data_IF_189739611649
#
_entry.id   IF_189739611649
#
_cell.length_a   1.000
_cell.length_b   1.000
_cell.length_c   1.000
_cell.angle_alpha   90.00
_cell.angle_beta   90.00
_cell.angle_gamma   90.00
#
_symmetry.space_group_name_H-M   'P 1'
#
loop_
_entity.id
_entity.type
_entity.pdbx_description
1 polymer ?
#
# COMPACT_ATOMS: atom_id res chain seq x y z
N UNK A 1 -4.99 26.01 12.45
CA UNK A 1 -5.85 27.00 12.30
C UNK A 1 -5.73 27.68 14.04
N UNK A 2 -6.14 29.48 13.80
CA UNK A 2 -6.42 30.00 15.34
C UNK A 2 -8.06 30.28 15.38
N UNK A 3 -8.86 29.78 16.07
CA UNK A 3 -10.05 30.15 16.31
C UNK A 3 -10.19 31.14 17.79
N UNK A 4 -11.55 31.31 17.96
CA UNK A 4 -12.07 32.00 18.86
C UNK A 4 -11.38 32.07 19.90
N UNK A 5 -11.03 33.83 20.33
CA UNK A 5 -10.26 34.14 21.21
C UNK A 5 -11.25 34.84 22.28
N UNK A 6 -11.40 34.48 23.69
CA UNK A 6 -12.31 34.64 24.72
C UNK A 6 -11.91 35.86 25.78
N UNK A 7 -10.87 36.12 25.60
CA UNK A 7 -10.22 37.37 26.16
C UNK A 7 -9.51 37.16 27.30
N UNK A 8 -9.44 35.51 27.78
CA UNK A 8 -7.94 34.72 28.78
C UNK A 8 -7.67 33.53 28.21
N UNK A 9 -8.44 33.31 26.71
CA UNK A 9 -7.45 32.48 26.23
C UNK A 9 -7.47 32.57 24.65
N UNK A 10 -6.58 32.03 24.02
CA UNK A 10 -6.72 32.06 22.34
C UNK A 10 -6.31 30.02 22.05
N UNK A 11 -7.59 30.05 21.01
CA UNK A 11 -7.74 28.38 21.19
C UNK A 11 -7.08 27.99 19.76
N UNK A 12 -6.25 26.93 19.68
CA UNK A 12 -5.66 26.45 18.20
C UNK A 12 -5.75 25.27 18.27
N UNK A 13 -5.52 24.91 17.01
CA UNK A 13 -6.30 23.91 15.78
C UNK A 13 -4.96 23.49 15.36
N UNK A 14 -3.60 21.98 15.63
CA UNK A 14 -2.99 21.44 14.83
C UNK A 14 -3.21 20.83 14.24
N UNK A 15 -2.96 20.20 12.94
CA UNK A 15 -2.84 19.29 11.90
C UNK A 15 -1.55 18.50 11.71
N UNK A 16 -0.99 17.48 12.91
CA UNK A 16 0.14 17.15 12.52
C UNK A 16 -0.22 15.55 11.70
N UNK A 17 0.94 15.57 10.63
CA UNK A 17 0.82 14.80 9.79
C UNK A 17 2.84 13.83 9.60
N UNK A 18 2.25 12.45 9.25
CA UNK A 18 3.78 11.75 8.97
C UNK A 18 4.36 12.54 7.91
N UNK A 19 5.74 12.74 7.46
CA UNK A 19 6.73 13.39 7.03
C UNK A 19 6.58 13.01 5.39
N UNK A 20 6.18 11.84 5.44
CA UNK A 20 5.49 11.16 3.96
C UNK A 20 4.74 12.03 3.61
N UNK A 21 3.82 13.04 4.45
CA UNK A 21 2.70 13.42 3.61
C UNK A 21 3.18 14.65 2.61
N UNK A 22 4.64 15.35 2.74
CA UNK A 22 5.07 16.17 2.03
C UNK A 22 4.77 15.48 0.72
N UNK A 23 5.57 13.83 0.33
CA UNK A 23 5.06 13.52 -1.15
C UNK A 23 3.69 13.65 -1.45
N UNK A 24 2.79 14.09 -1.01
CA UNK A 24 1.58 14.43 -1.50
C UNK A 24 1.69 15.55 -1.96
N UNK A 25 2.42 16.52 -1.87
CA UNK A 25 2.43 17.89 -1.90
C UNK A 25 3.10 18.55 -3.36
N UNK A 26 3.28 16.97 -4.31
CA UNK A 26 4.11 17.44 -5.96
C UNK A 26 3.09 16.51 -6.75
N UNK A 27 3.12 16.38 -7.94
CA UNK A 27 2.78 15.71 -9.00
C UNK A 27 4.11 15.77 -9.99
N UNK A 28 4.23 14.38 -10.41
CA UNK A 28 5.48 14.21 -11.56
C UNK A 28 5.38 13.43 -12.72
N UNK A 29 5.64 13.37 -14.53
CA UNK A 29 5.91 12.24 -14.80
C UNK A 29 7.55 12.05 -15.31
N UNK A 30 7.69 10.80 -15.03
CA UNK A 30 8.94 10.33 -15.03
C UNK A 30 8.82 8.49 -14.79
N UNK A 31 10.43 8.01 -15.81
CA UNK A 31 10.56 6.96 -15.89
C UNK A 31 11.72 6.24 -15.14
N UNK A 32 11.18 5.02 -14.25
CA UNK A 32 12.72 4.09 -14.15
C UNK A 32 12.43 2.89 -14.47
N UNK A 33 13.81 3.21 -15.66
CA UNK A 33 14.57 1.75 -16.04
C UNK A 33 15.24 0.71 -15.05
N UNK A 34 15.18 -0.36 -15.42
CA UNK A 34 15.66 -1.64 -14.75
C UNK A 34 15.59 -1.35 -13.34
N UNK A 35 14.56 -1.46 -12.34
CA UNK A 35 14.42 -1.33 -11.45
C UNK A 35 13.60 -2.52 -10.86
N UNK A 36 13.72 -3.17 -9.64
CA UNK A 36 12.88 -3.57 -8.66
C UNK A 36 11.58 -2.40 -7.85
N UNK A 37 10.77 -3.15 -7.66
CA UNK A 37 9.65 -1.56 -7.20
C UNK A 37 10.32 -1.64 -5.87
N UNK A 38 11.10 -2.53 -4.90
CA UNK A 38 11.61 -1.68 -3.80
C UNK A 38 13.01 -0.82 -3.91
N UNK A 39 13.34 -0.43 -4.84
CA UNK A 39 14.34 0.14 -4.80
C UNK A 39 13.50 1.20 -5.34
N UNK A 40 12.55 1.62 -6.65
CA UNK A 40 12.15 2.47 -6.58
C UNK A 40 11.66 3.28 -5.58
N UNK A 41 10.83 2.35 -4.71
CA UNK A 41 9.93 3.05 -3.08
C UNK A 41 11.47 3.52 -2.42
N UNK A 42 12.33 3.08 -2.59
CA UNK A 42 13.49 3.57 -1.59
C UNK A 42 13.97 4.64 -2.26
N UNK A 43 14.14 4.41 -3.72
CA UNK A 43 14.26 6.43 -4.40
C UNK A 43 13.41 7.25 -3.96
N UNK A 44 12.36 7.28 -4.22
CA UNK A 44 11.45 8.24 -3.32
C UNK A 44 11.18 8.55 -2.62
N UNK A 45 11.51 7.77 -1.35
CA UNK A 45 11.82 8.25 -0.13
C UNK A 45 12.85 8.97 0.10
N UNK A 46 14.44 8.66 -0.24
CA UNK A 46 15.37 9.17 -0.44
C UNK A 46 15.62 10.87 -0.38
N UNK A 47 14.60 10.79 -2.35
CA UNK A 47 14.30 12.21 -2.86
C UNK A 47 13.80 13.35 -2.12
N UNK A 48 12.86 12.51 -1.54
CA UNK A 48 12.45 13.41 -0.27
C UNK A 48 12.29 13.48 0.80
N UNK A 49 13.34 13.37 1.26
CA UNK A 49 14.05 12.95 2.92
C UNK A 49 13.49 12.31 3.68
N UNK A 50 12.50 11.77 3.29
CA UNK A 50 11.90 10.53 4.12
C UNK A 50 12.94 10.04 5.31
N UNK A 51 12.82 10.09 6.26
CA UNK A 51 13.41 8.43 7.23
C UNK A 51 12.76 7.35 6.89
N UNK A 52 13.47 6.16 6.81
CA UNK A 52 13.08 4.84 6.21
C UNK A 52 13.55 4.53 7.15
N UNK A 53 13.16 2.78 7.50
CA UNK A 53 13.80 1.33 7.64
C UNK A 53 12.98 0.26 7.12
N UNK A 54 13.44 -0.53 5.60
CA UNK A 54 13.72 -1.42 5.48
C UNK A 54 13.78 -1.90 6.07
N UNK A 55 12.46 -3.12 6.33
CA UNK A 55 12.77 -4.73 7.35
C UNK A 55 12.77 -5.28 5.92
N UNK A 56 13.01 -6.49 6.48
CA UNK A 56 13.43 -7.61 5.63
C UNK A 56 11.96 -7.97 4.56
N UNK A 57 12.44 -8.19 3.21
CA UNK A 57 11.62 -8.58 2.17
C UNK A 57 11.82 -10.21 1.88
N UNK A 58 10.83 -10.60 2.26
CA UNK A 58 10.87 -11.90 2.69
C UNK A 58 10.32 -13.08 1.05
N UNK A 59 9.66 -11.97 0.30
CA UNK A 59 9.32 -12.10 -0.93
C UNK A 59 10.07 -11.49 -2.14
N UNK A 60 10.47 -12.49 -3.66
CA UNK A 60 11.33 -12.03 -4.59
C UNK A 60 10.14 -11.27 -5.45
N UNK A 61 11.06 -9.78 -5.48
CA UNK A 61 10.90 -8.38 -6.35
C UNK A 61 11.23 -8.42 -7.84
N UNK A 62 10.79 -8.80 -8.70
CA UNK A 62 11.29 -8.67 -9.48
C UNK A 62 11.83 -7.44 -10.83
N UNK A 63 13.12 -7.38 -10.84
CA UNK A 63 13.35 -6.31 -11.60
C UNK A 63 12.42 -5.80 -13.28
N UNK A 64 12.05 -4.41 -12.96
CA UNK A 64 11.02 -4.23 -14.23
C UNK A 64 11.82 -3.47 -15.19
N UNK A 65 11.88 -3.99 -16.44
CA UNK A 65 12.22 -3.63 -17.41
C UNK A 65 12.17 -1.71 -17.26
N UNK A 66 10.68 -1.13 -17.46
CA UNK A 66 10.28 0.00 -17.49
C UNK A 66 9.29 0.26 -16.59
N UNK A 67 9.16 0.95 -15.31
CA UNK A 67 7.95 1.50 -14.75
C UNK A 67 7.72 3.30 -14.92
N UNK A 68 6.41 3.97 -15.06
CA UNK A 68 6.18 4.92 -15.03
C UNK A 68 5.53 5.42 -13.98
N UNK A 69 5.85 6.53 -13.09
CA UNK A 69 5.12 7.72 -12.87
C UNK A 69 4.35 8.22 -13.99
N UNK A 70 3.61 8.46 -14.24
CA UNK A 70 2.11 9.54 -14.95
C UNK A 70 1.40 10.31 -14.20
N UNK A 71 1.99 11.53 -14.04
CA UNK A 71 1.19 12.64 -13.55
C UNK A 71 -0.16 12.19 -12.31
N UNK A 72 0.90 11.40 -11.24
CA UNK A 72 0.40 11.49 -9.43
C UNK A 72 1.73 12.10 -8.97
N UNK A 73 0.91 11.84 -7.75
CA UNK A 73 2.08 12.44 -6.22
C UNK A 73 2.66 11.15 -6.27
N UNK A 74 4.35 11.43 -5.51
CA UNK A 74 5.35 10.32 -5.15
C UNK A 74 4.57 9.89 -4.24
N UNK A 75 3.32 10.44 -3.80
CA UNK A 75 3.27 9.14 -2.58
C UNK A 75 2.21 8.39 -3.62
N UNK A 76 1.51 9.23 -4.24
CA UNK A 76 0.00 7.97 -4.98
C UNK A 76 0.77 6.77 -5.52
N UNK A 77 2.32 7.30 -6.32
CA UNK A 77 2.98 6.53 -7.29
C UNK A 77 3.54 5.38 -5.84
N UNK A 78 4.07 5.81 -4.71
CA UNK A 78 4.38 4.94 -3.84
C UNK A 78 3.82 4.00 -3.83
N UNK A 79 2.15 4.63 -3.51
CA UNK A 79 1.41 3.75 -2.60
C UNK A 79 0.82 2.60 -3.60
N UNK A 80 0.73 2.96 -4.82
CA UNK A 80 0.54 2.51 -5.68
C UNK A 80 1.01 1.10 -6.15
N UNK A 81 2.55 1.08 -6.45
CA UNK A 81 3.92 0.34 -6.19
C UNK A 81 4.10 -0.50 -4.81
N UNK A 82 3.41 -0.28 -4.18
CA UNK A 82 3.34 -0.68 -2.51
C UNK A 82 2.50 -1.87 -2.76
N UNK A 83 1.08 -1.89 -3.15
CA UNK A 83 0.13 -2.38 -3.59
C UNK A 83 0.43 -3.44 -4.32
N UNK A 84 0.82 -2.95 -5.54
CA UNK A 84 0.98 -4.30 -6.65
C UNK A 84 2.16 -5.26 -5.76
N UNK A 85 3.27 -5.22 -5.43
CA UNK A 85 3.77 -5.99 -4.47
C UNK A 85 3.49 -6.80 -3.33
N UNK A 86 2.23 -6.20 -2.54
CA UNK A 86 1.86 -6.68 -1.67
C UNK A 86 2.78 -5.84 -0.42
N UNK A 87 3.47 -4.78 -0.76
CA UNK A 87 4.14 -4.38 0.34
C UNK A 87 3.34 -3.27 1.34
N UNK A 88 3.74 -3.45 2.82
CA UNK A 88 2.61 -2.59 3.74
C UNK A 88 3.74 -1.96 4.16
N UNK A 89 3.26 -0.30 4.71
CA UNK A 89 3.97 0.26 5.64
C UNK A 89 3.29 1.01 6.57
N UNK A 90 4.05 1.61 7.76
CA UNK A 90 3.31 2.22 9.03
C UNK A 90 4.61 3.24 9.44
N UNK A 91 4.45 4.10 10.43
CA UNK A 91 5.20 4.96 10.95
C UNK A 91 5.10 4.41 12.58
N UNK A 92 6.47 4.76 12.65
CA UNK A 92 6.69 4.19 13.61
C UNK A 92 8.07 5.62 14.67
N UNK A 93 7.52 6.04 15.69
CA UNK A 93 8.48 7.50 15.95
C UNK A 93 8.74 9.03 14.90
N UNK A 94 9.74 8.73 14.27
CA UNK A 94 10.06 9.62 13.02
C UNK A 94 10.17 8.80 11.55
N UNK A 95 9.78 7.36 11.75
CA UNK A 95 10.05 6.52 10.57
C UNK A 95 9.00 6.10 9.47
N UNK A 96 9.27 6.06 8.14
CA UNK A 96 8.39 4.86 8.02
C UNK A 96 9.10 3.54 7.37
N UNK A 97 8.47 2.61 8.79
CA UNK A 97 8.71 1.27 8.16
C UNK A 97 8.14 0.44 6.65
N UNK A 98 8.24 -0.03 5.95
CA UNK A 98 7.65 -1.43 5.22
C UNK A 98 8.21 -2.68 4.86
N UNK A 99 7.50 -3.98 4.99
CA UNK A 99 7.59 -4.80 4.78
C UNK A 99 6.72 -5.61 3.83
N UNK A 100 6.75 -6.68 3.24
CA UNK A 100 5.99 -7.43 2.53
C UNK A 100 5.02 -9.16 3.16
N UNK A 101 5.08 -9.09 4.22
CA UNK A 101 4.24 -9.77 5.33
C UNK A 101 4.48 -9.52 7.05
N UNK A 102 3.40 -9.97 7.54
CA UNK A 102 3.44 -9.80 8.93
C UNK A 102 4.55 -9.97 10.33
N UNK A 103 5.86 -10.50 9.26
CA UNK A 103 6.52 -11.07 10.20
C UNK A 103 7.03 -9.79 11.06
N UNK A 104 7.35 -8.54 10.15
CA UNK A 104 7.76 -7.27 11.10
C UNK A 104 7.19 -6.63 12.19
N UNK A 105 6.01 -7.51 12.43
CA UNK A 105 4.59 -6.19 13.32
C UNK A 105 4.53 -7.22 14.59
N UNK A 106 5.46 -8.13 14.91
CA UNK A 106 4.90 -9.04 16.25
C UNK A 106 5.44 -7.59 17.30
N UNK A 107 4.47 -7.45 18.11
CA UNK A 107 5.00 -6.46 19.31
C UNK A 107 4.14 -7.09 20.31
N UNK A 108 5.18 -6.68 21.79
CA UNK A 108 4.97 -7.52 23.31
C UNK A 108 3.62 -7.14 23.69
N UNK A 109 2.34 -6.78 23.17
CA UNK A 109 1.28 -5.77 23.37
C UNK A 109 0.62 -7.04 23.91
N UNK A 110 -0.17 -7.31 25.48
CA UNK A 110 -0.76 -7.96 25.69
C UNK A 110 -2.28 -6.71 26.03
N UNK A 111 -3.71 -7.49 26.12
CA UNK A 111 -5.06 -6.74 26.28
C UNK A 111 -6.15 -7.84 26.83
N UNK A 112 -6.46 -7.79 27.93
CA UNK A 112 -7.03 -7.87 28.76
C UNK A 112 -8.79 -8.12 28.39
N UNK A 113 -9.30 -8.45 28.19
CA UNK A 113 -11.16 -8.43 27.89
C UNK A 113 -11.69 -8.20 29.28
N UNK A 114 -12.84 -7.31 29.22
CA UNK A 114 -13.19 -6.80 31.02
C UNK A 114 -14.17 -5.51 30.47
N UNK A 115 -15.80 -5.54 30.40
CA UNK A 115 -16.56 -5.01 30.38
C UNK A 115 -16.84 -3.86 31.38
N UNK A 116 -16.02 -3.85 32.49
CA UNK A 116 -16.14 -2.99 33.26
C UNK A 116 -14.97 -2.20 33.71
N UNK A 117 -14.30 -1.42 32.93
CA UNK A 117 -13.68 -0.31 32.50
C UNK A 117 -13.21 0.43 33.55
N UNK A 118 -14.33 0.49 34.31
CA UNK A 118 -14.47 1.61 35.93
C UNK A 118 -13.44 1.00 36.36
N UNK A 119 -13.06 -0.34 36.66
CA UNK A 119 -12.11 -1.25 37.86
C UNK A 119 -11.05 -1.65 37.11
N UNK A 120 -10.95 -0.67 36.24
CA UNK A 120 -9.34 -1.22 35.72
C UNK A 120 -8.56 -0.07 36.06
N UNK A 121 -7.40 -0.28 36.71
CA UNK A 121 -6.03 0.16 37.14
C UNK A 121 -4.96 -0.43 36.18
N UNK A 122 -5.24 -0.69 35.43
CA UNK A 122 -4.24 -1.27 33.67
C UNK A 122 -4.27 -0.18 32.61
N UNK A 123 -3.22 0.05 32.03
CA UNK A 123 -3.43 0.29 30.44
C UNK A 123 -4.11 -0.42 29.53
N UNK A 124 -4.06 -1.76 29.56
CA UNK A 124 -4.42 -3.22 28.48
C UNK A 124 -5.69 -3.48 28.96
N UNK A 125 -6.90 -2.54 28.74
CA UNK A 125 -8.09 -3.48 28.78
C UNK A 125 -8.36 -3.04 27.64
N UNK A 126 -8.78 -3.87 26.55
CA UNK A 126 -10.57 -3.88 25.75
C UNK A 126 -11.88 -4.07 26.65
N UNK A 127 -12.98 -3.38 26.03
CA UNK A 127 -14.04 -3.20 27.39
C UNK A 127 -15.13 -3.02 26.16
N UNK A 128 -14.83 -3.06 24.68
CA UNK A 128 -15.60 -3.08 23.59
C UNK A 128 -15.44 -4.11 22.94
N UNK A 129 -15.80 -5.02 22.03
CA UNK A 129 -15.90 -5.92 21.56
C UNK A 129 -16.44 -6.11 20.38
N UNK A 130 -16.26 -6.00 18.90
CA UNK A 130 -16.87 -6.37 17.61
C UNK A 130 -15.68 -7.20 16.78
N UNK A 131 -16.52 -8.47 15.94
CA UNK A 131 -15.87 -9.46 15.23
C UNK A 131 -16.89 -9.97 14.01
N UNK A 132 -16.60 -9.72 12.88
CA UNK A 132 -17.28 -10.19 11.79
C UNK A 132 -16.54 -10.37 10.90
N UNK A 133 -17.22 -11.64 10.16
CA UNK A 133 -17.22 -12.51 8.80
C UNK A 133 -17.73 -12.29 7.75
N UNK A 134 -17.26 -11.69 6.77
CA UNK A 134 -17.89 -11.36 5.42
C UNK A 134 -17.92 -12.24 4.28
N UNK A 135 -18.50 -12.23 2.96
CA UNK A 135 -18.48 -12.84 2.17
C UNK A 135 -17.52 -12.09 1.14
N UNK A 136 -16.38 -12.42 0.99
CA UNK A 136 -15.60 -12.05 -0.52
C UNK A 136 -15.27 -12.77 -1.72
N UNK A 137 -14.87 -12.40 -2.86
CA UNK A 137 -14.11 -12.73 -3.99
C UNK A 137 -13.80 -14.27 -3.49
N UNK A 138 -13.87 -15.68 -3.96
CA UNK A 138 -13.24 -16.68 -3.37
C UNK A 138 -12.55 -16.72 -4.65
N UNK A 139 -11.81 -16.51 -5.74
CA UNK A 139 -11.24 -16.28 -6.49
C UNK A 139 -10.75 -15.34 -7.54
N UNK A 140 -9.33 -15.44 -8.22
CA UNK A 140 -9.52 -14.15 -9.44
C UNK A 140 -8.78 -14.79 -10.33
N UNK A 141 -8.91 -14.49 -11.83
CA UNK A 141 -8.39 -14.82 -12.83
C UNK A 141 -7.54 -14.03 -13.67
N UNK A 142 -6.33 -13.36 -14.10
CA UNK A 142 -5.82 -12.76 -14.49
C UNK A 142 -4.81 -13.01 -15.90
N UNK A 143 -5.45 -12.16 -16.89
CA UNK A 143 -4.69 -12.54 -17.97
C UNK A 143 -3.85 -11.35 -18.77
N UNK A 144 -2.71 -11.85 -19.47
CA UNK A 144 -2.26 -10.66 -19.93
C UNK A 144 -1.62 -11.36 -21.37
N UNK A 145 -0.81 -10.70 -22.36
CA UNK A 145 -0.30 -10.97 -23.95
C UNK A 145 1.24 -10.44 -23.75
N UNK A 146 2.22 -11.82 -24.21
CA UNK A 146 3.32 -11.85 -24.57
C UNK A 146 3.48 -11.68 -26.03
N UNK A 147 3.55 -10.83 -26.43
CA UNK A 147 3.97 -10.48 -28.50
C UNK A 147 5.28 -11.55 -28.53
N UNK A 148 6.06 -11.36 -28.07
CA UNK A 148 6.78 -13.37 -28.15
C UNK A 148 6.14 -14.33 -28.27
N UNK A 149 5.33 -14.72 -27.55
CA UNK A 149 4.58 -15.79 -27.50
C UNK A 149 3.49 -15.53 -27.48
N UNK A 150 2.38 -15.52 -28.95
CA UNK A 150 1.04 -15.09 -28.95
C UNK A 150 0.26 -15.94 -28.98
N UNK A 151 0.50 -17.59 -29.00
CA UNK A 151 -0.35 -18.57 -29.13
C UNK A 151 -0.50 -18.73 -27.38
N UNK A 152 0.16 -18.58 -26.84
CA UNK A 152 0.40 -18.87 -24.90
C UNK A 152 -0.42 -17.67 -24.28
N UNK A 153 -1.78 -18.00 -23.91
CA UNK A 153 -3.00 -17.59 -23.18
C UNK A 153 -2.52 -16.57 -21.72
N UNK A 154 -1.32 -17.01 -21.63
CA UNK A 154 -0.50 -16.28 -20.61
C UNK A 154 -2.08 -15.80 -19.34
N UNK A 155 -2.43 -16.88 -18.84
CA UNK A 155 -3.63 -16.77 -18.13
C UNK A 155 -3.40 -17.77 -16.87
N UNK A 156 -3.79 -16.85 -15.44
CA UNK A 156 -3.51 -17.60 -14.29
C UNK A 156 -4.55 -17.26 -13.09
N UNK A 157 -5.04 -18.30 -12.52
CA UNK A 157 -5.95 -18.31 -11.86
C UNK A 157 -5.87 -18.67 -10.42
N UNK A 158 -6.25 -18.09 -9.07
CA UNK A 158 -6.29 -18.56 -7.64
C UNK A 158 -7.70 -18.45 -7.13
N UNK A 159 -7.84 -19.77 -6.49
CA UNK A 159 -9.12 -19.90 -5.48
C UNK A 159 -8.96 -20.42 -4.37
N UNK A 160 -10.10 -20.24 -3.29
CA UNK A 160 -10.06 -20.67 -1.88
C UNK A 160 -11.13 -21.68 -2.11
N UNK A 161 -12.04 -21.75 -2.89
CA UNK A 161 -12.81 -22.90 -2.59
C UNK A 161 -13.03 -23.40 -4.16
N UNK A 162 -13.62 -24.71 -4.54
CA UNK A 162 -13.78 -25.63 -5.65
C UNK A 162 -14.99 -24.62 -6.59
N UNK A 163 -16.07 -23.67 -6.13
CA UNK A 163 -17.43 -23.33 -6.47
C UNK A 163 -16.93 -22.55 -7.31
N UNK A 164 -16.15 -21.63 -8.05
CA UNK A 164 -15.78 -20.70 -8.98
C UNK A 164 -16.63 -19.78 -8.65
N UNK A 165 -17.57 -19.41 -8.22
CA UNK A 165 -18.99 -18.76 -8.00
C UNK A 165 -18.30 -17.46 -7.39
N UNK A 166 -18.36 -15.95 -7.97
CA UNK A 166 -17.75 -14.75 -7.40
C UNK A 166 -16.14 -14.59 -7.26
N UNK A 167 -15.86 -15.01 -8.51
CA UNK A 167 -14.15 -14.70 -9.12
C UNK A 167 -14.23 -13.16 -9.92
N UNK A 168 -13.14 -12.75 -9.72
CA UNK A 168 -12.79 -11.89 -10.22
C UNK A 168 -11.54 -11.29 -11.27
N UNK A 169 -12.17 -11.23 -12.60
CA UNK A 169 -11.22 -11.45 -14.11
C UNK A 169 -10.65 -10.01 -14.40
N UNK A 170 -9.30 -10.38 -14.67
CA UNK A 170 -8.79 -8.89 -14.90
C UNK A 170 -8.07 -9.11 -16.46
N UNK A 171 -8.21 -8.38 -17.69
CA UNK A 171 -6.91 -8.63 -18.44
C UNK A 171 -5.95 -7.90 -18.61
N UNK A 172 -5.22 -7.36 -17.75
CA UNK A 172 -4.33 -6.65 -17.22
C UNK A 172 -3.34 -7.04 -16.26
N UNK A 173 -3.15 -7.89 -16.43
CA UNK A 173 -2.36 -8.63 -15.02
C UNK A 173 -0.48 -8.12 -14.63
N UNK A 174 -0.46 -7.11 -15.82
CA UNK A 174 0.72 -6.78 -15.79
C UNK A 174 2.42 -8.16 -15.79
N UNK A 175 2.03 -8.78 -16.31
CA UNK A 175 3.37 -10.02 -15.94
C UNK A 175 3.53 -10.28 -17.20
N UNK A 176 4.99 -11.21 -17.80
CA UNK A 176 4.79 -11.32 -18.97
C UNK A 176 5.50 -12.52 -19.36
N UNK A 177 5.63 -13.30 -18.26
CA UNK A 177 5.95 -14.88 -17.74
C UNK A 177 5.14 -15.38 -16.71
N UNK A 178 5.25 -16.79 -16.64
CA UNK A 178 4.07 -17.83 -15.63
C UNK A 178 4.99 -17.33 -14.17
N UNK A 179 6.22 -17.53 -13.86
CA UNK A 179 6.70 -16.67 -12.70
C UNK A 179 6.64 -15.53 -12.05
N UNK A 180 6.08 -14.35 -12.50
CA UNK A 180 5.68 -13.45 -12.14
C UNK A 180 4.29 -12.87 -11.74
N UNK A 181 3.69 -14.06 -13.12
CA UNK A 181 1.93 -13.91 -13.13
C UNK A 181 1.42 -15.15 -11.32
N UNK A 182 2.08 -15.67 -10.68
CA UNK A 182 1.77 -16.52 -9.94
C UNK A 182 1.32 -15.76 -8.70
N UNK A 183 2.60 -14.93 -7.91
CA UNK A 183 2.82 -14.74 -6.80
C UNK A 183 1.95 -13.45 -7.09
N UNK A 184 1.25 -12.23 -8.43
CA UNK A 184 0.78 -11.03 -8.78
C UNK A 184 -1.13 -11.94 -8.42
N UNK A 185 -1.42 -12.80 -8.98
CA UNK A 185 -3.03 -13.25 -8.99
C UNK A 185 -3.00 -13.77 -7.37
N UNK A 186 -1.73 -14.58 -6.94
CA UNK A 186 -1.84 -14.97 -5.64
C UNK A 186 -2.37 -13.36 -4.77
N UNK A 187 -1.39 -12.27 -4.95
CA UNK A 187 -1.66 -11.12 -3.77
C UNK A 187 -3.00 -10.76 -4.05
N UNK A 188 -3.70 -11.03 -5.52
CA UNK A 188 -4.69 -10.29 -5.96
C UNK A 188 -5.98 -10.36 -5.03
N UNK A 189 -5.93 -12.72 -4.91
CA UNK A 189 -6.89 -12.89 -3.99
C UNK A 189 -6.23 -12.33 -2.71
N UNK A 190 -5.46 -12.34 -1.98
CA UNK A 190 -5.46 -11.78 -0.93
C UNK A 190 -5.93 -10.00 -0.38
N UNK A 191 -5.64 -9.63 -1.63
CA UNK A 191 -6.33 -7.81 -1.21
C UNK A 191 -7.67 -8.16 -1.25
N UNK A 192 -8.06 -9.29 -2.02
CA UNK A 192 -10.14 -9.19 -2.31
C UNK A 192 -10.46 -9.34 -1.14
N UNK A 193 -9.93 -9.78 -0.28
CA UNK A 193 -10.30 -11.10 1.11
C UNK A 193 -9.49 -10.27 2.11
N UNK A 194 -9.04 -8.78 2.25
CA UNK A 194 -8.69 -8.30 3.20
C UNK A 194 -9.41 -8.26 4.12
N UNK A 195 -10.77 -7.96 3.69
CA UNK A 195 -11.80 -7.44 5.24
C UNK A 195 -12.73 -9.20 4.77
N UNK A 196 -12.66 -10.09 4.92
CA UNK A 196 -13.62 -11.01 5.13
C UNK A 196 -13.55 -11.71 6.69
N UNK A 197 -12.66 -11.25 7.72
CA UNK A 197 -12.61 -11.00 8.81
C UNK A 197 -12.03 -9.66 9.55
N UNK A 198 -13.03 -9.33 9.76
CA UNK A 198 -12.43 -8.11 10.50
C UNK A 198 -13.18 -7.72 11.89
N UNK A 199 -12.65 -7.29 12.84
CA UNK A 199 -13.32 -6.43 13.67
C UNK A 199 -12.88 -5.09 14.54
N UNK A 200 -13.64 -4.89 15.28
CA UNK A 200 -13.41 -3.38 16.21
C UNK A 200 -13.53 -3.79 17.48
N UNK A 201 -12.59 -2.82 18.13
CA UNK A 201 -12.62 -2.72 19.46
C UNK A 201 -12.48 -1.33 20.63
N UNK A 202 -12.93 -1.16 21.64
CA UNK A 202 -12.78 0.05 22.59
C UNK A 202 -11.71 -0.09 23.26
N UNK A 203 -10.45 0.20 24.16
CA UNK A 203 -9.74 0.26 24.86
C UNK A 203 -8.91 1.62 25.16
N UNK A 204 -8.47 1.34 26.55
CA UNK A 204 -7.46 1.83 27.24
C UNK A 204 -6.28 2.00 26.92
N UNK A 205 -5.65 1.52 25.94
CA UNK A 205 -4.35 1.14 25.50
C UNK A 205 -3.84 1.48 24.69
N UNK A 206 -2.79 2.66 24.67
CA UNK A 206 -2.39 3.94 23.62
C UNK A 206 -1.42 3.32 23.11
N UNK A 207 -0.82 2.29 23.42
CA UNK A 207 0.23 1.15 22.71
C UNK A 207 0.02 1.04 21.25
N UNK A 208 -1.02 0.73 21.16
CA UNK A 208 -1.85 -0.11 19.67
C UNK A 208 -1.47 0.87 18.84
N UNK A 209 -1.25 1.09 17.52
CA UNK A 209 -0.75 1.65 16.35
C UNK A 209 -0.67 0.51 15.28
N UNK A 210 -0.74 1.18 14.20
CA UNK A 210 -0.65 0.19 12.71
C UNK A 210 0.35 -0.31 12.42
N UNK A 211 0.71 -1.61 11.91
CA UNK A 211 1.83 -2.59 12.35
C UNK A 211 2.17 -3.13 13.48
N UNK A 212 1.44 -2.64 14.30
CA UNK A 212 1.69 -3.75 15.57
C UNK A 212 0.73 -4.97 15.52
N UNK A 213 0.62 -6.22 15.94
CA UNK A 213 0.19 -7.58 16.62
C UNK A 213 -0.35 -7.78 17.92
N UNK A 214 -0.82 -7.75 18.67
CA UNK A 214 -1.51 -7.72 19.82
C UNK A 214 -2.32 -9.05 20.10
N UNK A 215 -2.11 -9.58 21.45
CA UNK A 215 -2.82 -10.95 21.92
C UNK A 215 -3.74 -10.25 22.85
N UNK A 216 -4.67 -10.75 22.38
CA UNK A 216 -6.17 -10.80 23.40
C UNK A 216 -6.08 -11.80 24.18
N UNK A 217 -6.76 -11.72 26.06
CA UNK A 217 -6.93 -12.52 26.22
C UNK A 217 -8.14 -12.37 27.19
N UNK A 218 -8.71 -13.44 28.15
CA UNK A 218 -9.76 -13.46 29.24
C UNK A 218 -11.02 -12.91 28.49
N UNK A 219 -11.53 -13.12 27.29
CA UNK A 219 -12.27 -12.92 26.32
C UNK A 219 -13.30 -14.23 26.37
N UNK A 220 -15.01 -14.17 26.82
CA UNK A 220 -15.42 -15.32 27.10
C UNK A 220 -15.70 -16.15 25.96
N UNK A 221 -15.29 -16.13 24.55
CA UNK A 221 -15.24 -16.15 23.26
C UNK A 221 -14.01 -16.82 23.20
N UNK A 222 -13.64 -18.53 23.16
CA UNK A 222 -12.23 -18.70 23.67
C UNK A 222 -11.59 -18.41 21.64
N UNK A 223 -12.22 -18.51 20.72
CA UNK A 223 -11.78 -18.06 19.70
C UNK A 223 -10.88 -16.60 19.64
N UNK A 224 -11.63 -15.87 20.59
CA UNK A 224 -10.88 -14.44 20.27
C UNK A 224 -10.12 -14.38 21.32
N UNK A 225 -9.76 -14.83 21.76
CA UNK A 225 -8.16 -15.31 22.69
C UNK A 225 -7.16 -15.58 21.87
N UNK A 226 -6.58 -14.70 20.74
CA UNK A 226 -5.98 -14.99 19.48
C UNK A 226 -5.24 -13.58 19.53
N UNK A 227 -4.23 -13.48 18.62
CA UNK A 227 -3.39 -12.24 18.51
C UNK A 227 -4.12 -11.42 17.49
N UNK A 228 -4.15 -10.22 17.28
CA UNK A 228 -4.93 -9.75 16.37
C UNK A 228 -4.15 -8.36 15.75
N UNK A 229 -3.89 -7.94 14.05
CA UNK A 229 -2.97 -7.29 13.91
C UNK A 229 -4.24 -5.82 13.50
N UNK A 230 -3.30 -4.83 13.93
CA UNK A 230 -4.00 -3.67 13.85
C UNK A 230 -3.74 -3.18 12.28
N UNK A 231 -5.18 -2.89 11.87
CA UNK A 231 -4.97 -1.74 10.74
C UNK A 231 -5.18 -0.13 10.77
N UNK A 232 -6.15 -0.11 11.98
CA UNK A 232 -6.33 1.47 12.13
C UNK A 232 -6.70 2.01 13.63
N UNK A 233 -6.10 2.82 14.10
CA UNK A 233 -6.55 3.14 15.78
C UNK A 233 -6.57 4.77 15.86
N UNK A 234 -8.16 5.46 16.29
CA UNK A 234 -8.36 6.22 16.50
C UNK A 234 -8.19 6.66 18.34
N UNK A 235 -7.16 7.61 18.72
CA UNK A 235 -7.16 7.62 20.05
C UNK A 235 -7.89 9.47 20.36
N UNK A 236 -8.47 9.47 21.16
CA UNK A 236 -9.15 10.72 21.59
C UNK A 236 -9.16 10.71 22.96
N UNK A 237 -8.35 12.13 22.83
CA UNK A 237 -7.92 12.57 24.80
C UNK A 237 -8.79 14.04 25.01
N UNK A 238 -9.11 13.89 26.49
CA UNK A 238 -9.78 15.09 26.46
C UNK A 238 -8.96 15.72 28.26
N UNK A 239 -8.17 16.47 28.49
CA UNK A 239 -8.60 17.22 29.30
C UNK A 239 -8.53 18.87 30.21
N UNK A 240 -10.22 18.52 30.74
CA UNK A 240 -10.57 19.91 31.25
C UNK A 240 -9.89 20.58 32.22
N UNK A 241 -8.97 19.80 33.08
CA UNK A 241 -8.55 20.34 34.36
C UNK A 241 -7.26 21.65 33.83
N UNK A 242 -7.11 21.51 32.40
CA UNK A 242 -6.16 22.19 31.88
C UNK A 242 -6.76 23.84 31.28
N UNK A 243 -7.96 23.34 31.33
CA UNK A 243 -8.58 24.56 30.77
C UNK A 243 -10.09 25.31 32.15
N UNK A 244 -8.92 24.94 33.59
CA UNK A 244 -10.36 25.12 34.35
C UNK A 244 -11.71 25.47 34.37
N UNK A 245 -12.15 24.15 33.55
CA UNK A 245 -13.70 24.13 32.82
C UNK A 245 -14.56 23.80 33.99
N UNK A 246 -14.05 22.65 35.22
CA UNK A 246 -14.75 22.44 35.69
C UNK A 246 -15.04 21.08 35.18
N UNK A 247 -15.35 19.64 36.60
CA UNK A 247 -16.71 19.16 36.66
C UNK A 247 -15.96 17.33 36.21
N UNK A 248 -14.98 17.14 34.98
CA UNK A 248 -13.91 15.75 34.92
C UNK A 248 -12.96 15.64 34.74
N UNK A 249 -12.49 14.19 34.80
CA UNK A 249 -10.99 13.95 34.94
C UNK A 249 -10.62 14.09 33.40
N UNK A 250 -9.02 13.97 33.70
CA UNK A 250 -8.55 13.60 32.48
C UNK A 250 -9.28 12.08 31.72
N UNK A 251 -9.73 12.00 30.54
CA UNK A 251 -10.07 11.03 29.69
C UNK A 251 -9.12 10.79 28.57
N UNK A 252 -8.76 9.58 28.30
CA UNK A 252 -8.36 8.85 27.03
C UNK A 252 -8.97 7.68 26.75
N UNK A 253 -9.63 7.62 25.23
CA UNK A 253 -10.22 6.52 24.94
C UNK A 253 -9.55 5.86 23.21
N UNK A 254 -9.79 4.84 23.44
CA UNK A 254 -8.75 4.35 21.79
C UNK A 254 -9.94 3.40 21.00
N UNK A 255 -10.06 3.87 19.80
CA UNK A 255 -11.15 2.84 18.94
C UNK A 255 -10.07 2.03 17.94
N UNK A 256 -9.85 0.58 17.69
CA UNK A 256 -9.28 -0.19 17.05
C UNK A 256 -9.85 -0.80 16.01
N UNK A 257 -9.35 -0.55 14.86
CA UNK A 257 -9.87 -1.71 13.78
C UNK A 257 -8.57 -2.83 13.86
N UNK A 258 -9.20 -4.10 13.61
CA UNK A 258 -8.33 -5.36 13.18
C UNK A 258 -8.21 -6.75 12.46
N UNK A 259 -7.21 -6.98 11.87
CA UNK A 259 -7.91 -8.67 11.44
C UNK A 259 -6.91 -9.78 12.21
N UNK A 260 -7.41 -10.88 12.16
CA UNK A 260 -6.76 -12.31 12.66
C UNK A 260 -5.31 -11.84 12.18
N UNK A 261 -4.28 -11.96 13.59
CA UNK A 261 -2.49 -11.79 13.44
C UNK A 261 -1.95 -12.83 12.63
N UNK A 262 -2.74 -13.78 11.98
CA UNK A 262 -1.97 -14.44 11.23
C UNK A 262 -1.95 -14.27 9.86
N UNK A 263 -3.10 -13.59 9.42
CA UNK A 263 -3.22 -13.17 7.97
C UNK A 263 -2.05 -12.23 7.42
N UNK A 264 -1.95 -11.82 6.70
CA UNK A 264 -0.92 -11.05 5.68
C UNK A 264 -1.91 -10.11 5.09
N UNK A 265 -2.55 -8.77 5.98
CA UNK A 265 -3.14 -7.59 5.09
C UNK A 265 -2.43 -7.19 4.02
N UNK A 266 -3.18 -6.89 2.87
CA UNK A 266 -2.28 -6.21 1.90
C UNK A 266 -2.80 -4.70 1.46
N UNK A 267 -2.03 -4.04 1.12
CA UNK A 267 -2.66 -2.69 0.62
C UNK A 267 -4.00 -2.74 -0.37
N UNK A 268 -4.73 -2.36 -0.29
CA UNK A 268 -5.81 -2.30 -1.49
C UNK A 268 -5.38 -1.62 -3.00
N UNK A 269 -5.86 -2.35 -3.73
CA UNK A 269 -5.70 -2.40 -5.08
C UNK A 269 -5.79 -0.94 -5.51
N UNK A 270 -4.40 0.02 -6.31
CA UNK A 270 -5.01 1.04 -7.01
C UNK A 270 -4.63 1.35 -8.10
N UNK A 271 -5.55 1.38 -9.33
CA UNK A 271 -5.59 1.55 -10.35
C UNK A 271 -4.39 2.41 -10.98
N UNK A 272 -3.77 2.12 -12.08
CA UNK A 272 -2.83 2.91 -12.50
C UNK A 272 -2.94 4.40 -12.97
N UNK A 273 -2.58 5.62 -12.72
CA UNK A 273 -3.11 6.58 -14.09
C UNK A 273 -3.08 6.18 -15.57
N UNK A 274 -4.08 6.66 -16.27
CA UNK A 274 -3.86 6.60 -17.37
C UNK A 274 -3.44 7.96 -18.10
N UNK A 275 -2.86 7.50 -19.44
CA UNK A 275 -2.48 8.98 -20.32
C UNK A 275 -4.02 8.98 -21.01
N UNK A 276 -4.25 10.76 -21.09
CA UNK A 276 -5.44 11.24 -21.60
C UNK A 276 -5.44 10.77 -23.16
N UNK A 277 -4.83 10.20 -23.82
CA UNK A 277 -4.54 9.92 -24.92
C UNK A 277 -3.26 9.59 -25.73
N UNK A 278 -3.12 9.47 -26.73
CA UNK A 278 -2.42 9.23 -27.74
C UNK A 278 -1.10 10.52 -27.28
N UNK A 279 0.19 10.05 -26.82
CA UNK A 279 0.63 11.05 -26.63
C UNK A 279 1.95 11.06 -27.68
N UNK A 280 2.49 12.05 -28.26
CA UNK A 280 3.46 12.36 -29.17
C UNK A 280 5.00 12.76 -28.45
N UNK A 281 6.21 11.72 -28.93
CA UNK A 281 7.35 11.55 -28.71
C UNK A 281 8.40 11.93 -29.68
N UNK A 282 9.91 12.25 -29.42
CA UNK A 282 10.72 12.11 -30.53
C UNK A 282 11.40 10.68 -30.34
N UNK A 283 11.74 10.13 -31.93
CA UNK A 283 12.41 8.98 -32.14
C UNK A 283 13.91 9.30 -31.59
N UNK A 284 13.99 8.39 -31.24
CA UNK A 284 15.58 8.54 -30.67
C UNK A 284 16.69 7.62 -30.93
N UNK A 285 17.93 7.55 -30.92
CA UNK A 285 18.67 6.34 -30.83
C UNK A 285 20.25 6.99 -30.23
N UNK A 286 21.65 5.96 -30.59
CA UNK A 286 22.82 6.31 -29.86
C UNK A 286 23.23 7.34 -31.21
N UNK A 287 23.89 8.54 -30.76
CA UNK A 287 24.25 9.73 -31.60
C UNK A 287 25.14 9.74 -33.03
N UNK A 288 25.45 8.05 -33.29
CA UNK A 288 26.55 7.75 -34.53
C UNK A 288 25.16 7.19 -35.27
N UNK A 289 23.87 6.60 -35.13
CA UNK A 289 22.83 5.98 -36.20
C UNK A 289 21.74 6.77 -36.59
N UNK A 290 21.25 6.93 -37.41
CA UNK A 290 20.35 7.72 -38.10
C UNK A 290 18.70 6.87 -38.13
N UNK A 291 18.60 5.83 -38.03
CA UNK A 291 17.70 4.43 -37.86
C UNK A 291 18.43 3.45 -36.32
N UNK A 292 17.83 3.53 -35.96
CA UNK A 292 18.08 2.50 -34.97
C UNK A 292 17.03 1.42 -34.19
N UNK A 293 16.84 0.18 -34.85
CA UNK A 293 15.70 -0.75 -34.48
C UNK A 293 15.92 -1.90 -34.19
N UNK A 294 15.26 -2.63 -33.23
CA UNK A 294 15.57 -4.09 -32.72
C UNK A 294 15.37 -5.24 -33.78
N UNK A 295 15.35 -5.96 -33.40
CA UNK A 295 14.90 -7.41 -34.11
C UNK A 295 13.63 -7.50 -34.56
N UNK A 296 12.23 -6.98 -33.98
CA UNK A 296 11.63 -6.96 -34.53
C UNK A 296 10.34 -5.64 -34.63
N UNK A 297 11.96 -4.88 -35.20
CA UNK A 297 11.86 -3.64 -35.96
C UNK A 297 10.97 -1.93 -34.71
N UNK A 298 11.23 -2.87 -33.61
CA UNK A 298 10.93 -1.31 -31.90
C UNK A 298 11.61 -0.58 -32.84
N UNK A 299 11.23 0.72 -32.12
CA UNK A 299 11.87 1.72 -31.67
C UNK A 299 12.12 2.01 -30.40
N UNK A 300 13.12 3.22 -30.12
CA UNK A 300 12.96 3.86 -28.49
C UNK A 300 12.63 5.33 -29.27
N UNK A 301 12.37 5.83 -27.72
CA UNK A 301 11.35 7.06 -27.86
C UNK A 301 11.96 8.09 -27.04
N UNK A 302 11.94 9.51 -26.85
CA UNK A 302 11.99 10.54 -26.20
C UNK A 302 10.43 11.54 -25.59
N UNK A 303 10.18 11.03 -24.57
CA UNK A 303 8.76 11.70 -24.12
C UNK A 303 9.04 13.34 -24.13
N UNK A 304 8.48 13.81 -24.78
CA UNK A 304 8.65 15.78 -24.43
C UNK A 304 8.31 15.68 -22.85
N UNK A 305 7.49 15.33 -21.57
CA UNK A 305 7.65 15.32 -20.98
C UNK A 305 8.90 14.70 -19.71
N UNK A 306 9.48 13.64 -20.57
CA UNK A 306 10.56 13.45 -19.83
C UNK A 306 12.13 14.54 -19.15
N UNK A 307 11.94 14.75 -18.39
CA UNK A 307 12.91 15.78 -18.27
C UNK A 307 13.84 15.66 -17.32
N UNK A 308 14.11 14.31 -17.08
CA UNK A 308 14.89 13.26 -16.57
C UNK A 308 16.42 12.18 -17.16
N UNK A 309 15.74 11.65 -18.43
CA UNK A 309 16.53 11.23 -19.23
C UNK A 309 16.83 12.03 -20.44
N UNK A 310 18.13 11.60 -20.99
CA UNK A 310 18.38 12.13 -21.88
C UNK A 310 17.62 11.73 -23.18
N UNK A 311 17.81 12.61 -24.52
CA UNK A 311 17.49 12.11 -25.94
C UNK A 311 18.38 11.33 -26.28
N UNK A 312 18.47 9.95 -26.31
CA UNK A 312 19.29 8.98 -26.60
C UNK A 312 18.64 7.74 -26.59
N UNK A 313 19.73 6.79 -27.23
CA UNK A 313 18.55 4.78 -27.03
C UNK A 313 18.74 4.62 -25.93
N UNK A 314 18.84 4.71 -24.44
CA UNK A 314 18.34 5.11 -23.51
C UNK A 314 17.40 5.58 -22.58
N UNK A 315 16.61 6.38 -23.36
CA UNK A 315 15.24 7.50 -22.99
C UNK A 315 14.07 6.39 -22.67
N UNK A 316 13.87 5.03 -23.54
CA UNK A 316 12.67 4.50 -23.36
C UNK A 316 12.81 3.06 -23.00
N UNK A 317 12.08 2.35 -23.11
CA UNK A 317 12.30 1.00 -23.76
C UNK A 317 11.42 0.62 -24.83
N UNK A 318 11.85 -0.38 -25.40
CA UNK A 318 11.66 -0.71 -26.66
C UNK A 318 9.65 -0.53 -27.21
N UNK A 319 9.82 0.05 -27.78
CA UNK A 319 8.20 0.45 -28.62
C UNK A 319 8.05 0.03 -29.44
N UNK A 320 6.84 -1.16 -29.96
CA UNK A 320 6.63 -1.57 -31.10
C UNK A 320 5.97 -0.66 -31.74
N UNK A 321 6.15 -0.82 -33.43
CA UNK A 321 5.71 0.41 -34.16
C UNK A 321 4.10 -0.48 -35.53
N UNK A 322 3.14 0.58 -34.97
CA UNK A 322 1.97 -0.09 -36.06
C UNK A 322 3.00 0.05 -37.72
N UNK A 323 2.40 -0.84 -38.66
CA UNK A 323 2.60 -0.69 -39.98
C UNK A 323 1.04 -0.92 -40.83
N UNK A 324 1.59 -0.31 -41.56
CA UNK A 324 0.42 -0.20 -42.86
C UNK A 324 0.11 -2.03 -43.29
N UNK A 325 0.69 -2.49 -43.42
CA UNK A 325 0.72 -4.06 -43.43
C UNK A 325 1.43 -5.25 -42.43
N UNK A 326 1.08 -6.10 -41.74
CA UNK A 326 1.97 -6.91 -41.39
C UNK A 326 1.48 -8.49 -41.37
N UNK A 327 2.46 -9.26 -41.87
CA UNK A 327 1.94 -10.37 -42.54
C UNK A 327 3.09 -11.62 -41.69
#
# INVERSE_FOLDING_TARGET
EQDNTDGRRTFYIFTVRPTMWLMTLNQDSRIFHRKSVPEILTILLKEHRILFTRDTLYKRHVEREYTTQKRESAYDFWCRLAAEEGIIFWFEEKQTLFCDCRLGMQADIELTYNTHPETDETDTTAYQWSYGEYLCSNGTVQKDHNFLNPKYSLEHQTQSDDSGHNSVFESYGRFQWDAEAKPFTQLRLEQLRNYSKVGTAKTNCIRLRPGKIFTLQSHPIEAMNDRWQVLSVTHYGWQPVASDDGGEGTTLTNEVAFIPGRQDWRPPYRYKPLADGDEVATVVGPGSEEIYVNEHGAIRIHFHWNRYDKADDLASCWVRVAQGWNG
#
